data_IF_475276014624
#
_entry.id   IF_475276014624
#
_cell.length_a   1.000
_cell.length_b   1.000
_cell.length_c   1.000
_cell.angle_alpha   90.00
_cell.angle_beta   90.00
_cell.angle_gamma   90.00
#
_symmetry.space_group_name_H-M   'P 1'
#
loop_
_entity.id
_entity.type
_entity.pdbx_description
1 polymer ?
#
# COMPACT_ATOMS: atom_id res chain seq x y z
N UNK A 1 7.96 2.61 -10.99
CA UNK A 1 7.91 3.46 -10.18
C UNK A 1 8.78 2.89 -8.48
N UNK A 2 9.82 3.13 -7.82
CA UNK A 2 10.13 2.70 -6.59
C UNK A 2 9.50 2.78 -5.55
N UNK A 3 8.74 1.67 -4.94
CA UNK A 3 8.30 2.38 -3.74
C UNK A 3 9.27 1.25 -2.15
N UNK A 4 9.07 1.88 -1.46
CA UNK A 4 9.70 1.06 0.30
C UNK A 4 8.74 0.87 1.30
N UNK A 5 8.41 -0.22 1.55
CA UNK A 5 7.67 -0.85 2.90
C UNK A 5 8.95 -1.06 3.93
N UNK A 6 8.39 -0.58 5.06
CA UNK A 6 9.44 -0.39 6.32
C UNK A 6 8.74 -0.74 7.23
N UNK A 7 10.25 -1.11 8.24
CA UNK A 7 9.45 -1.56 9.88
C UNK A 7 9.81 -2.41 10.49
N UNK A 8 10.05 -2.42 11.93
CA UNK A 8 11.11 -3.42 12.45
C UNK A 8 10.73 -4.80 12.03
N UNK A 9 11.32 -5.71 12.67
CA UNK A 9 10.60 -7.41 12.06
C UNK A 9 9.85 -7.06 12.89
N UNK A 10 8.49 -8.52 12.34
CA UNK A 10 7.47 -9.31 13.13
C UNK A 10 6.10 -7.78 13.30
N UNK A 11 6.69 -6.66 12.30
CA UNK A 11 5.68 -5.83 12.19
C UNK A 11 4.62 -6.10 11.35
N UNK A 12 4.32 -6.97 10.20
CA UNK A 12 3.55 -7.05 9.75
C UNK A 12 3.61 -7.36 8.00
N UNK A 13 4.82 -6.23 8.17
CA UNK A 13 5.41 -6.34 6.26
C UNK A 13 4.99 -7.12 5.53
N UNK A 14 5.56 -8.33 5.72
CA UNK A 14 4.79 -9.80 4.68
C UNK A 14 3.52 -9.78 4.63
N UNK A 15 3.37 -10.12 5.70
CA UNK A 15 1.61 -9.68 5.34
C UNK A 15 1.15 -8.99 4.92
N UNK A 16 1.44 -7.66 4.95
CA UNK A 16 0.97 -6.60 4.47
C UNK A 16 1.14 -6.98 2.76
N UNK A 17 2.26 -7.00 2.32
CA UNK A 17 2.48 -7.02 0.70
C UNK A 17 1.77 -8.56 0.31
N UNK A 18 1.67 -9.38 0.97
CA UNK A 18 0.68 -10.66 0.25
C UNK A 18 -0.66 -10.08 0.13
N UNK A 19 -1.29 -9.68 1.17
CA UNK A 19 -2.77 -8.47 0.93
C UNK A 19 -2.53 -8.00 -0.29
N UNK A 20 -1.05 -7.09 -0.94
CA UNK A 20 -1.35 -6.43 -2.12
C UNK A 20 -1.39 -7.12 -2.95
N UNK A 21 -0.45 -8.73 -2.88
CA UNK A 21 -0.33 -9.24 -4.29
C UNK A 21 -1.75 -9.92 -4.22
N UNK A 22 -2.67 -10.57 -3.44
CA UNK A 22 -3.68 -10.73 -3.59
C UNK A 22 -4.75 -9.67 -4.41
N UNK A 23 -4.76 -8.14 -3.85
CA UNK A 23 -5.19 -7.51 -4.44
C UNK A 23 -4.74 -7.68 -5.70
N UNK A 24 -3.54 -7.54 -6.28
CA UNK A 24 -2.64 -7.40 -7.87
C UNK A 24 -3.33 -8.64 -8.38
N UNK A 25 -3.51 -9.86 -7.92
CA UNK A 25 -3.65 -10.75 -8.95
C UNK A 25 -5.03 -11.52 -8.67
N UNK A 26 -6.13 -10.92 -7.92
CA UNK A 26 -7.45 -11.29 -7.38
C UNK A 26 -8.63 -10.25 -7.17
N UNK A 27 -8.34 -9.18 -7.55
CA UNK A 27 -9.00 -8.04 -7.14
C UNK A 27 -9.63 -8.10 -6.03
N UNK A 28 -9.35 -8.59 -4.91
CA UNK A 28 -8.77 -8.56 -3.52
C UNK A 28 -8.92 -6.85 -3.15
N UNK A 29 -9.70 -6.06 -3.34
CA UNK A 29 -9.01 -4.63 -2.79
C UNK A 29 -8.63 -3.91 -1.56
N UNK A 30 -7.50 -3.73 -1.84
CA UNK A 30 -6.66 -2.21 -0.45
C UNK A 30 -8.23 -1.78 -0.23
N UNK A 31 -7.96 -1.09 1.06
CA UNK A 31 -9.23 0.12 1.27
C UNK A 31 -8.64 1.31 0.45
N UNK A 32 -9.74 2.05 -0.14
CA UNK A 32 -9.70 3.00 -1.32
C UNK A 32 -8.96 2.62 -2.60
N UNK A 33 -8.88 1.37 -2.60
CA UNK A 33 -8.01 0.66 -4.17
C UNK A 33 -8.79 0.98 -5.23
N UNK A 34 -8.85 1.17 -6.55
CA UNK A 34 -9.36 1.21 -7.43
C UNK A 34 -9.45 -0.24 -8.24
N UNK A 35 -10.39 -0.38 -8.44
CA UNK A 35 -10.98 -1.25 -9.19
C UNK A 35 -9.77 -1.63 -10.62
N UNK A 36 -8.59 -2.62 -10.68
CA UNK A 36 -7.89 -2.81 -11.34
C UNK A 36 -8.05 -4.78 -11.90
N UNK A 37 -7.57 -4.78 -13.21
CA UNK A 37 -7.70 -5.98 -14.06
C UNK A 37 -6.44 -6.56 -13.15
N UNK A 38 -6.90 -7.90 -12.33
CA UNK A 38 -5.64 -9.05 -12.45
C UNK A 38 -4.31 -9.12 -13.23
N UNK A 39 -3.01 -8.77 -12.31
CA UNK A 39 -2.08 -9.34 -13.41
C UNK A 39 -0.62 -9.61 -12.80
N UNK A 40 0.21 -9.79 -13.43
CA UNK A 40 1.34 -10.95 -12.93
C UNK A 40 2.05 -10.58 -12.13
N UNK A 41 2.81 -11.29 -11.01
CA UNK A 41 3.59 -10.34 -9.52
C UNK A 41 4.68 -11.50 -9.41
N UNK A 42 5.32 -10.72 -9.53
CA UNK A 42 6.61 -11.44 -9.19
C UNK A 42 7.14 -11.07 -7.37
N UNK A 43 6.91 -12.44 -6.94
CA UNK A 43 7.18 -12.07 -5.12
C UNK A 43 8.62 -13.00 -4.59
N UNK A 44 9.62 -12.19 -4.57
CA UNK A 44 10.93 -12.52 -3.96
C UNK A 44 11.46 -12.42 -3.02
N UNK A 45 11.80 -13.47 -2.36
CA UNK A 45 11.55 -14.02 -0.75
C UNK A 45 13.16 -14.91 -0.43
N UNK A 46 13.80 -14.08 0.85
CA UNK A 46 14.94 -15.09 1.21
C UNK A 46 14.29 -15.14 2.73
N UNK A 47 13.33 -14.75 3.07
CA UNK A 47 13.41 -14.87 4.96
C UNK A 47 12.42 -15.78 5.20
N UNK A 48 11.36 -16.25 4.00
CA UNK A 48 10.46 -17.56 4.68
C UNK A 48 10.73 -18.53 3.63
N UNK A 49 10.75 -19.98 3.70
CA UNK A 49 10.54 -20.86 3.28
C UNK A 49 9.57 -20.79 1.65
N UNK A 50 9.93 -20.63 0.25
CA UNK A 50 8.71 -20.64 -0.92
C UNK A 50 7.51 -21.85 -0.89
N UNK A 51 8.10 -22.79 -0.31
CA UNK A 51 7.14 -23.60 -0.61
C UNK A 51 6.46 -23.43 1.04
N UNK A 52 7.11 -23.93 2.22
CA UNK A 52 6.45 -24.04 3.24
C UNK A 52 5.62 -22.63 4.23
N UNK A 53 5.75 -21.81 3.93
CA UNK A 53 5.97 -20.66 4.51
C UNK A 53 4.75 -19.66 3.66
N UNK A 54 5.49 -19.20 2.07
CA UNK A 54 5.10 -18.18 1.82
C UNK A 54 3.52 -18.69 0.94
N UNK A 55 3.53 -19.69 0.30
CA UNK A 55 2.64 -20.75 -0.43
C UNK A 55 1.61 -20.49 0.58
N UNK A 56 1.10 -20.73 1.32
CA UNK A 56 0.20 -21.33 2.60
C UNK A 56 -0.38 -19.75 3.08
N UNK A 57 0.37 -19.03 3.22
CA UNK A 57 -0.03 -17.45 3.60
C UNK A 57 -0.73 -16.54 2.35
N UNK A 58 -0.22 -16.53 1.09
CA UNK A 58 -0.92 -16.29 -0.20
C UNK A 58 -2.22 -16.97 -0.53
N UNK A 59 -2.23 -18.19 -0.06
CA UNK A 59 -3.17 -19.20 -0.17
C UNK A 59 -4.37 -17.91 0.87
N UNK A 60 -4.17 -18.46 2.15
CA UNK A 60 -5.01 -17.31 3.03
C UNK A 60 -5.27 -15.72 2.45
N UNK A 61 -4.54 -15.23 2.18
CA UNK A 61 -4.73 -13.57 1.96
C UNK A 61 -5.39 -13.80 0.40
N UNK A 62 -5.74 -15.01 0.04
CA UNK A 62 -6.80 -15.32 -1.60
C UNK A 62 -6.08 -14.81 -3.06
N UNK A 63 -4.36 -14.66 -3.04
CA UNK A 63 -4.05 -14.25 -3.76
C UNK A 63 -3.95 -15.54 -4.99
N UNK A 64 -4.54 -15.14 -6.32
CA UNK A 64 -3.36 -16.02 -7.05
C UNK A 64 -2.70 -16.68 -8.01
N UNK A 65 -2.43 -17.79 -7.15
CA UNK A 65 -1.12 -18.20 -7.31
C UNK A 65 -0.68 -18.37 -8.76
N UNK A 66 -1.65 -18.42 -9.62
CA UNK A 66 -1.36 -18.79 -11.54
C UNK A 66 -1.06 -17.26 -11.72
N UNK A 67 -0.56 -16.29 -10.89
CA UNK A 67 -0.10 -15.13 -11.55
C UNK A 67 0.97 -14.66 -10.74
N UNK A 68 1.42 -15.23 -9.64
CA UNK A 68 2.59 -15.46 -8.71
C UNK A 68 3.59 -15.92 -9.24
N UNK A 69 4.48 -15.58 -9.21
CA UNK A 69 5.95 -15.81 -9.89
C UNK A 69 7.26 -15.70 -8.87
N UNK A 70 8.04 -16.52 -8.97
CA UNK A 70 9.60 -16.30 -7.91
C UNK A 70 10.96 -16.74 -9.29
N UNK A 71 11.44 -15.63 -9.23
CA UNK A 71 12.74 -16.09 -9.99
C UNK A 71 13.63 -17.08 -9.20
N UNK A 72 14.28 -18.38 -9.80
CA UNK A 72 14.98 -19.06 -9.40
C UNK A 72 16.11 -18.60 -9.06
N UNK A 73 16.48 -18.35 -7.76
CA UNK A 73 18.17 -18.16 -7.34
C UNK A 73 18.24 -19.29 -6.85
N UNK A 74 18.63 -20.17 -6.92
CA UNK A 74 18.38 -21.87 -5.97
C UNK A 74 20.19 -21.88 -6.28
N UNK A 75 20.53 -21.93 -7.72
CA UNK A 75 22.06 -21.81 -7.75
C UNK A 75 22.74 -20.94 -8.18
N UNK A 76 22.44 -19.99 -8.31
CA UNK A 76 22.79 -18.31 -8.57
C UNK A 76 22.03 -17.51 -7.50
N UNK A 77 22.61 -17.07 -6.68
CA UNK A 77 21.63 -16.10 -5.40
C UNK A 77 21.17 -15.10 -6.67
N UNK A 78 20.04 -14.44 -6.33
CA UNK A 78 19.50 -13.19 -7.07
C UNK A 78 20.15 -11.96 -6.31
N UNK A 79 20.78 -11.12 -7.29
CA UNK A 79 20.91 -10.33 -6.45
C UNK A 79 19.97 -8.38 -7.21
N UNK A 80 20.11 -7.65 -6.48
CA UNK A 80 19.11 -6.24 -7.41
C UNK A 80 19.69 -5.69 -8.69
N UNK A 81 21.15 -6.44 -8.74
CA UNK A 81 21.42 -5.81 -10.06
C UNK A 81 21.77 -6.85 -11.12
N UNK A 82 20.96 -7.74 -10.82
CA UNK A 82 21.41 -8.91 -11.37
C UNK A 82 19.69 -8.70 -13.18
N UNK A 83 20.29 -9.20 -14.07
CA UNK A 83 19.46 -8.95 -15.29
C UNK A 83 18.46 -9.80 -15.59
N UNK A 84 18.21 -11.36 -15.14
CA UNK A 84 17.33 -11.62 -14.59
C UNK A 84 15.76 -11.31 -14.19
N UNK A 85 15.94 -9.96 -13.28
CA UNK A 85 14.69 -9.36 -12.66
C UNK A 85 14.27 -8.88 -14.04
N UNK A 86 14.86 -7.72 -14.39
CA UNK A 86 14.33 -6.83 -16.34
C UNK A 86 13.64 -8.47 -17.03
N UNK A 87 14.71 -9.81 -17.40
CA UNK A 87 13.94 -10.34 -18.20
C UNK A 87 12.44 -10.45 -17.91
N UNK A 88 12.43 -11.35 -16.74
CA UNK A 88 11.48 -12.28 -15.87
C UNK A 88 10.06 -11.01 -15.82
N UNK A 89 10.20 -9.58 -15.67
CA UNK A 89 9.65 -8.85 -15.42
C UNK A 89 8.61 -8.94 -17.07
N UNK A 90 10.08 -8.62 -18.22
CA UNK A 90 9.35 -8.40 -19.86
C UNK A 90 9.06 -9.80 -20.37
N UNK A 91 9.21 -10.94 -20.13
CA UNK A 91 8.65 -11.88 -20.59
C UNK A 91 7.03 -12.01 -19.99
N UNK A 92 7.26 -12.34 -18.57
CA UNK A 92 6.09 -12.37 -18.42
C UNK A 92 4.81 -11.41 -17.83
N UNK A 93 5.30 -10.59 -18.49
CA UNK A 93 4.01 -9.10 -18.17
C UNK A 93 3.83 -8.52 -17.40
N UNK A 94 5.12 -8.50 -16.09
CA UNK A 94 5.04 -8.29 -14.36
C UNK A 94 4.20 -6.77 -14.57
N UNK A 95 3.57 -6.76 -13.73
CA UNK A 95 3.18 -5.29 -13.29
C UNK A 95 3.60 -4.82 -11.92
N UNK A 96 4.04 -5.89 -10.82
CA UNK A 96 4.35 -6.15 -9.94
C UNK A 96 5.67 -6.09 -9.39
N UNK A 97 6.78 -5.99 -8.46
CA UNK A 97 7.87 -7.14 -8.46
C UNK A 97 7.81 -6.65 -7.02
N UNK A 98 7.73 -7.71 -5.69
CA UNK A 98 7.99 -7.30 -4.24
C UNK A 98 9.47 -7.84 -4.36
N UNK A 99 10.53 -7.00 -3.54
CA UNK A 99 11.64 -7.85 -2.84
C UNK A 99 11.52 -7.81 -1.14
N UNK A 100 11.92 -9.01 -0.69
CA UNK A 100 11.22 -9.48 0.88
C UNK A 100 12.68 -10.34 1.20
N UNK A 101 13.06 -9.85 2.24
CA UNK A 101 14.06 -8.32 2.38
C UNK A 101 14.81 -7.88 1.27
N UNK A 102 14.47 -6.56 1.16
CA UNK A 102 15.62 -5.87 0.05
C UNK A 102 17.06 -6.45 0.27
N UNK A 103 17.49 -6.69 1.74
CA UNK A 103 18.88 -6.82 2.54
C UNK A 103 19.94 -8.10 2.08
N UNK A 104 18.27 -8.55 1.61
CA UNK A 104 18.97 -10.11 0.87
C UNK A 104 19.62 -10.34 -0.82
N UNK A 105 19.10 -9.38 -1.42
CA UNK A 105 19.51 -8.84 -2.41
C UNK A 105 20.32 -7.96 -2.95
N UNK A 106 20.85 -7.17 -1.84
CA UNK A 106 21.77 -6.18 -2.34
C UNK A 106 22.97 -6.34 -3.13
N UNK A 107 23.32 -7.59 -2.78
CA UNK A 107 24.71 -7.93 -2.81
C UNK A 107 25.00 -7.89 -1.92
N UNK A 108 26.88 -8.88 -1.77
CA UNK A 108 27.16 -9.37 -1.02
C UNK A 108 28.46 -8.65 -0.89
N UNK A 109 28.76 -7.60 -1.98
CA UNK A 109 29.93 -6.84 -1.94
C UNK A 109 29.13 -5.17 -2.11
N UNK A 110 27.73 -5.47 -1.36
CA UNK A 110 27.41 -3.55 -1.34
C UNK A 110 27.30 -3.16 -0.10
N UNK A 111 27.64 -2.32 0.62
CA UNK A 111 27.18 -1.34 2.15
C UNK A 111 26.44 -0.92 1.88
N UNK A 112 25.25 -1.36 2.49
CA UNK A 112 24.23 -0.83 2.65
C UNK A 112 24.02 1.17 3.07
N UNK A 113 24.90 1.43 4.04
CA UNK A 113 25.64 2.74 4.64
C UNK A 113 25.97 3.31 3.79
N UNK A 114 27.05 2.87 2.60
CA UNK A 114 27.91 3.59 1.37
C UNK A 114 26.83 4.27 0.73
N UNK A 115 26.45 5.27 0.00
CA UNK A 115 25.64 6.15 -0.77
C UNK A 115 26.30 5.86 -2.20
N UNK A 116 27.57 5.67 -2.47
CA UNK A 116 28.10 5.91 -3.57
C UNK A 116 28.16 4.03 -4.18
N UNK A 117 27.72 2.96 -2.83
CA UNK A 117 27.53 2.08 -3.82
C UNK A 117 25.94 1.35 -3.51
N UNK A 118 25.13 2.37 -2.89
CA UNK A 118 23.95 2.05 -3.01
C UNK A 118 23.11 2.61 -3.96
N UNK A 119 23.21 3.91 -4.37
CA UNK A 119 22.58 4.76 -5.53
C UNK A 119 22.80 3.59 -6.66
N UNK A 120 23.89 3.33 -7.53
CA UNK A 120 23.63 2.36 -8.38
C UNK A 120 22.26 1.33 -8.74
N UNK A 121 22.20 0.95 -7.78
CA UNK A 121 21.60 -0.28 -7.19
C UNK A 121 20.22 0.01 -7.52
N UNK A 122 19.76 1.70 -6.59
CA UNK A 122 18.16 1.97 -6.73
C UNK A 122 18.60 2.61 -8.29
N UNK A 123 19.27 3.17 -8.62
CA UNK A 123 19.20 3.83 -10.38
C UNK A 123 18.64 2.83 -11.65
N UNK A 124 19.45 1.58 -11.23
CA UNK A 124 19.25 0.35 -12.43
C UNK A 124 17.82 -0.44 -11.90
N UNK A 125 17.23 -0.72 -11.15
CA UNK A 125 16.21 -0.81 -10.49
C UNK A 125 14.81 0.46 -11.29
N UNK A 126 15.36 1.67 -10.71
CA UNK A 126 14.55 2.89 -10.93
C UNK A 126 13.99 2.64 -12.99
N UNK A 127 15.31 2.62 -13.58
CA UNK A 127 15.12 2.34 -15.13
C UNK A 127 14.92 0.97 -15.78
N UNK A 128 14.57 0.10 -15.09
CA UNK A 128 14.02 -1.04 -15.21
C UNK A 128 12.55 -1.01 -14.96
N UNK A 129 12.19 0.20 -13.65
CA UNK A 129 10.96 0.31 -13.49
C UNK A 129 10.25 0.99 -14.17
N UNK A 130 11.05 2.28 -15.04
CA UNK A 130 10.24 3.24 -15.92
C UNK A 130 10.31 2.60 -17.25
N UNK A 131 11.31 1.87 -17.78
CA UNK A 131 11.12 1.23 -18.99
C UNK A 131 10.28 -0.03 -18.85
N UNK A 132 9.59 -0.31 -18.18
CA UNK A 132 8.84 -1.52 -18.17
C UNK A 132 7.35 -1.66 -17.50
N UNK A 133 7.48 -0.15 -17.05
CA UNK A 133 5.68 0.65 -16.55
C UNK A 133 6.10 -0.65 -14.94
N UNK A 134 6.79 -1.42 -14.49
CA UNK A 134 6.07 -2.32 -13.46
C UNK A 134 6.67 -1.45 -11.97
N UNK A 135 5.61 -1.68 -11.44
CA UNK A 135 5.90 -0.89 -9.60
C UNK A 135 7.13 -2.05 -8.98
N UNK A 136 8.12 -1.34 -8.45
CA UNK A 136 8.82 -2.12 -7.64
C UNK A 136 8.87 -2.01 -5.99
N UNK A 137 8.75 -2.64 -5.53
CA UNK A 137 8.73 -3.08 -3.94
C UNK A 137 9.25 -3.26 -3.29
N UNK A 138 9.75 -2.87 -2.26
CA UNK A 138 11.62 -3.42 -1.72
C UNK A 138 10.93 -3.24 -0.25
N UNK A 139 11.13 -4.07 0.20
CA UNK A 139 10.55 -4.55 1.86
C UNK A 139 11.72 -4.40 2.65
N UNK A 140 11.68 -3.42 3.91
CA UNK A 140 12.88 -3.08 4.24
C UNK A 140 12.68 -3.17 6.24
N UNK A 141 13.91 -3.82 6.82
CA UNK A 141 14.15 -3.69 8.27
C UNK A 141 14.65 -2.42 8.25
N UNK A 142 14.27 -1.71 9.14
CA UNK A 142 14.46 -0.59 10.05
C UNK A 142 16.30 -1.08 11.12
N UNK A 143 17.19 0.02 11.19
CA UNK A 143 18.20 0.12 11.47
C UNK A 143 18.52 0.46 13.11
N UNK A 144 18.92 -0.08 13.96
CA UNK A 144 18.97 -0.08 15.31
C UNK A 144 18.93 1.33 15.83
N UNK A 145 19.49 2.14 15.24
CA UNK A 145 19.97 3.46 15.48
C UNK A 145 18.61 3.95 16.36
N UNK A 146 18.83 4.26 17.82
CA UNK A 146 18.18 4.70 18.61
C UNK A 146 18.16 6.52 18.78
N UNK A 147 16.92 6.91 18.25
CA UNK A 147 17.03 8.86 18.58
C UNK A 147 17.01 9.27 17.14
N UNK A 148 17.66 8.92 16.31
CA UNK A 148 16.81 9.52 14.71
C UNK A 148 15.61 9.28 14.37
N UNK A 149 14.94 10.52 13.40
CA UNK A 149 13.25 10.39 12.71
C UNK A 149 13.20 8.82 12.56
N UNK A 150 11.73 8.61 12.32
CA UNK A 150 11.23 7.83 11.35
C UNK A 150 12.13 7.45 10.16
N UNK A 151 12.07 8.81 9.17
CA UNK A 151 12.14 8.60 7.88
C UNK A 151 13.89 8.30 7.91
N UNK A 152 14.82 8.58 9.00
CA UNK A 152 16.06 8.45 8.60
C UNK A 152 16.79 7.63 9.36
N UNK A 153 15.67 6.83 10.28
CA UNK A 153 15.54 5.24 10.77
C UNK A 153 15.46 4.18 9.54
N UNK A 154 15.51 4.45 7.92
CA UNK A 154 15.14 3.17 7.26
C UNK A 154 15.90 2.01 6.78
N UNK A 155 16.22 1.66 5.81
CA UNK A 155 16.98 0.93 5.85
C UNK A 155 18.28 1.26 5.33
N UNK A 156 19.22 2.46 6.47
CA UNK A 156 20.32 2.71 7.15
C UNK A 156 20.52 3.65 6.24
N UNK A 157 20.03 4.23 4.83
CA UNK A 157 20.73 5.14 3.70
C UNK A 157 19.68 6.24 3.67
N UNK A 158 19.86 7.79 3.71
CA UNK A 158 19.07 8.78 3.13
C UNK A 158 19.16 8.49 2.00
N UNK A 159 20.50 8.18 1.15
CA UNK A 159 20.31 7.98 -0.55
C UNK A 159 19.58 7.17 -0.59
N UNK A 160 19.11 5.93 -0.32
CA UNK A 160 18.04 5.01 -0.40
C UNK A 160 16.82 5.75 -0.24
N UNK A 161 16.20 6.92 0.62
CA UNK A 161 15.24 7.75 0.74
C UNK A 161 14.89 8.64 -0.12
N UNK A 162 16.04 9.18 -0.68
CA UNK A 162 15.90 9.86 -2.03
C UNK A 162 15.94 9.54 -3.23
N UNK A 163 16.19 8.14 -3.32
CA UNK A 163 15.98 7.58 -4.37
C UNK A 163 14.57 7.05 -4.66
N UNK A 164 13.48 6.43 -3.95
CA UNK A 164 12.28 6.28 -4.16
C UNK A 164 11.55 7.46 -3.89
N UNK A 165 10.65 7.08 -4.70
CA UNK A 165 9.26 8.18 -5.10
C UNK A 165 7.84 7.91 -3.86
N UNK A 166 7.90 6.58 -3.17
CA UNK A 166 6.88 6.30 -2.11
C UNK A 166 7.49 5.80 -0.81
N UNK A 167 7.05 5.61 -0.16
CA UNK A 167 7.57 5.11 1.64
C UNK A 167 6.30 4.84 2.28
N UNK A 168 5.84 3.44 2.38
CA UNK A 168 5.65 3.14 3.42
C UNK A 168 6.06 2.75 4.69
N UNK A 169 5.73 2.93 6.17
CA UNK A 169 6.07 2.78 7.09
C UNK A 169 4.86 1.70 7.95
N UNK A 170 5.15 0.61 8.13
CA UNK A 170 4.30 -0.24 9.01
C UNK A 170 4.51 -0.50 10.76
N UNK A 171 3.87 -0.02 11.79
CA UNK A 171 4.70 -0.27 13.08
C UNK A 171 3.08 -0.63 14.13
N UNK A 172 3.53 -1.46 14.56
CA UNK A 172 2.58 -1.72 16.10
C UNK A 172 2.36 -0.93 17.41
N UNK A 173 0.66 -0.68 17.58
CA UNK A 173 0.60 0.07 18.66
C UNK A 173 1.05 -0.80 19.86
N UNK A 174 2.00 -0.15 20.74
CA UNK A 174 2.70 -0.93 21.68
C UNK A 174 1.76 -1.62 23.02
N UNK A 175 0.61 -0.65 23.17
CA UNK A 175 -0.47 -1.50 24.18
C UNK A 175 -1.08 -2.48 23.54
N UNK A 176 -1.39 -2.39 22.00
CA UNK A 176 -2.34 -3.21 21.73
C UNK A 176 -1.26 -3.48 20.58
N UNK A 177 -0.73 -5.11 20.93
CA UNK A 177 0.39 -5.62 19.65
C UNK A 177 -0.34 -6.04 18.66
N UNK A 178 -1.90 -6.43 18.81
CA UNK A 178 -2.69 -7.00 17.85
C UNK A 178 -2.74 -5.78 16.40
N UNK A 179 -2.30 -4.52 17.20
CA UNK A 179 -3.07 -3.34 15.59
C UNK A 179 -1.83 -3.28 15.38
N UNK A 180 -1.84 -2.55 13.75
CA UNK A 180 -0.70 -2.53 13.16
C UNK A 180 -1.32 -1.21 12.11
N UNK A 181 -0.23 -0.31 12.09
CA UNK A 181 -0.38 1.24 11.59
C UNK A 181 0.33 1.21 10.47
N UNK A 182 -0.30 1.20 9.07
CA UNK A 182 0.38 2.07 7.73
C UNK A 182 0.16 3.18 7.81
N UNK A 183 1.81 4.05 7.42
CA UNK A 183 1.63 5.24 7.68
C UNK A 183 2.08 5.99 6.23
N UNK A 184 2.25 6.80 5.50
CA UNK A 184 2.28 7.00 4.15
C UNK A 184 3.82 8.26 4.50
N UNK A 185 4.90 8.14 5.11
CA UNK A 185 5.77 9.17 5.47
C UNK A 185 6.26 9.69 4.19
N UNK A 186 6.45 9.24 2.96
CA UNK A 186 7.05 9.80 1.76
C UNK A 186 6.15 9.96 0.79
N UNK A 187 6.06 10.57 -0.23
CA UNK A 187 5.20 10.59 -1.34
C UNK A 187 5.84 11.67 -2.34
N UNK A 188 6.09 11.54 -3.28
CA UNK A 188 6.71 12.29 -4.25
C UNK A 188 5.92 13.13 -5.50
N UNK A 189 4.85 12.11 -5.24
CA UNK A 189 3.86 12.16 -7.04
C UNK A 189 2.29 12.76 -6.44
N UNK A 190 1.87 12.67 -5.30
CA UNK A 190 0.57 13.29 -4.96
C UNK A 190 0.63 13.36 -3.44
N UNK A 191 -0.08 13.75 -2.52
CA UNK A 191 -0.09 14.03 -0.87
C UNK A 191 -0.30 12.75 -0.48
N UNK A 192 0.32 12.80 0.78
CA UNK A 192 0.60 11.29 1.32
C UNK A 192 -1.03 10.98 1.64
N UNK A 193 -0.98 9.43 1.87
CA UNK A 193 -1.63 8.77 2.16
C UNK A 193 -2.48 8.71 3.40
N UNK A 194 -3.80 8.83 3.44
CA UNK A 194 -4.57 8.44 5.30
C UNK A 194 -3.18 7.15 5.68
N UNK A 195 -3.33 7.87 7.09
CA UNK A 195 -2.84 6.69 7.81
C UNK A 195 -4.22 5.97 8.16
N UNK A 196 -4.07 4.61 7.90
CA UNK A 196 -4.71 3.20 8.28
C UNK A 196 -4.34 2.22 9.47
N UNK A 197 -5.06 1.64 9.91
CA UNK A 197 -5.13 0.77 10.94
C UNK A 197 -5.53 -0.51 10.45
N UNK A 198 -4.76 -1.71 10.44
CA UNK A 198 -4.94 -3.26 10.64
C UNK A 198 -4.88 -4.04 11.86
N UNK A 199 -5.56 -5.32 12.23
CA UNK A 199 -5.38 -5.97 12.93
C UNK A 199 -4.69 -7.10 12.49
N UNK A 200 -3.64 -7.89 13.55
CA UNK A 200 -2.82 -9.18 13.01
C UNK A 200 -2.20 -9.73 14.29
N UNK A 201 -2.33 -10.81 14.05
CA UNK A 201 -1.84 -11.70 15.19
C UNK A 201 -2.71 -12.16 15.95
N UNK A 202 -4.57 -12.01 15.93
CA UNK A 202 -5.15 -12.55 16.60
C UNK A 202 -5.71 -13.68 15.91
N UNK A 203 -6.86 -14.06 16.80
CA UNK A 203 -7.76 -15.29 15.88
C UNK A 203 -8.70 -14.96 15.00
N UNK A 204 -8.50 -13.24 14.61
CA UNK A 204 -9.52 -13.24 13.83
C UNK A 204 -8.96 -12.61 12.40
N UNK A 205 -7.85 -13.03 12.20
CA UNK A 205 -6.48 -12.57 10.88
C UNK A 205 -6.68 -11.20 10.86
N UNK A 206 -5.76 -11.12 9.65
CA UNK A 206 -5.71 -9.67 9.07
C UNK A 206 -6.85 -9.27 8.59
N UNK A 207 -7.09 -8.02 9.41
CA UNK A 207 -8.64 -7.24 9.35
C UNK A 207 -8.43 -5.69 9.23
N UNK A 208 -8.65 -4.67 8.48
CA UNK A 208 -8.92 -3.58 8.52
C UNK A 208 -9.31 -2.35 9.72
N UNK A 209 -9.00 -1.83 9.98
CA UNK A 209 -9.82 -0.91 11.39
C UNK A 209 -10.44 0.21 10.85
N UNK A 210 -9.62 1.09 9.66
CA UNK A 210 -10.02 1.95 9.22
C UNK A 210 -9.20 3.51 9.45
N UNK A 211 -9.22 4.79 9.35
CA UNK A 211 -8.04 5.73 9.46
C UNK A 211 -7.79 5.81 11.03
N UNK A 212 -6.38 5.60 11.33
CA UNK A 212 -5.84 6.12 12.42
C UNK A 212 -4.62 7.36 12.48
N UNK A 213 -5.25 8.32 13.74
CA UNK A 213 -4.68 9.07 13.95
C UNK A 213 -3.26 9.18 14.59
N UNK A 214 -2.15 9.10 14.30
CA UNK A 214 -0.69 8.73 14.64
C UNK A 214 -0.04 9.32 13.31
N UNK A 215 1.25 10.07 13.38
CA UNK A 215 2.56 9.61 13.02
C UNK A 215 3.17 9.10 13.36
N UNK A 216 4.69 8.53 12.43
CA UNK A 216 5.41 7.62 12.83
C UNK A 216 6.63 7.96 13.90
N UNK A 217 6.99 8.92 14.10
CA UNK A 217 7.82 9.30 15.48
C UNK A 217 7.06 8.70 16.38
N UNK A 218 6.03 9.46 16.78
CA UNK A 218 5.13 8.76 17.94
C UNK A 218 4.55 7.56 18.11
N UNK A 219 4.43 6.75 17.05
CA UNK A 219 4.32 5.41 17.13
C UNK A 219 5.64 4.73 17.10
N UNK A 220 6.79 5.05 17.12
CA UNK A 220 8.04 4.29 17.37
C UNK A 220 8.44 4.94 18.62
N UNK A 221 8.00 5.74 19.33
CA UNK A 221 8.43 6.20 20.59
C UNK A 221 7.41 5.45 21.41
N UNK A 222 6.45 4.74 20.99
CA UNK A 222 5.23 3.91 21.83
C UNK A 222 4.29 4.65 22.16
N UNK A 223 4.23 6.07 21.78
CA UNK A 223 2.97 6.80 22.17
C UNK A 223 1.50 6.35 21.39
N UNK A 224 0.20 6.45 21.90
CA UNK A 224 -0.92 6.02 21.29
C UNK A 224 -1.43 7.04 20.08
N UNK A 225 -2.23 6.41 19.20
CA UNK A 225 -2.82 7.45 18.55
C UNK A 225 -4.61 6.37 18.30
N UNK A 226 -5.32 7.21 17.83
CA UNK A 226 -6.75 6.77 17.79
C UNK A 226 -7.28 6.44 16.25
N UNK A 227 -8.52 5.73 16.67
CA UNK A 227 -9.02 5.29 15.32
C UNK A 227 -9.84 6.82 14.73
N UNK A 228 -10.03 6.82 14.19
CA UNK A 228 -10.81 7.87 13.02
C UNK A 228 -11.18 7.69 11.82
N UNK A 229 -12.01 8.51 11.30
CA UNK A 229 -13.07 8.26 10.13
C UNK A 229 -12.11 8.55 8.86
N UNK A 230 -11.81 7.44 8.36
CA UNK A 230 -11.22 7.85 6.62
C UNK A 230 -12.13 8.92 5.73
N UNK A 231 -11.53 9.67 4.85
CA UNK A 231 -12.08 10.23 4.00
C UNK A 231 -13.21 9.85 3.33
N UNK A 232 -13.47 8.20 3.20
CA UNK A 232 -14.52 7.40 2.73
C UNK A 232 -15.58 7.15 3.60
N UNK A 233 -15.29 7.10 5.09
CA UNK A 233 -16.63 6.90 5.63
C UNK A 233 -17.03 8.37 5.98
N UNK A 234 -16.35 9.61 5.74
CA UNK A 234 -16.85 10.61 6.46
C UNK A 234 -17.68 10.82 5.21
N UNK A 235 -17.18 10.78 3.57
CA UNK A 235 -17.87 11.39 2.24
C UNK A 235 -18.89 10.31 2.39
N UNK A 236 -19.33 8.54 2.92
CA UNK A 236 -20.52 7.85 2.55
C UNK A 236 -21.54 8.55 3.97
N UNK A 237 -20.93 9.17 5.39
CA UNK A 237 -22.18 9.81 5.86
C UNK A 237 -22.57 11.16 5.22
N UNK A 238 -21.45 12.08 4.79
CA UNK A 238 -21.97 13.34 4.22
C UNK A 238 -23.01 12.66 3.38
N UNK A 239 -23.06 11.53 2.07
CA UNK A 239 -24.03 11.35 1.21
C UNK A 239 -25.05 10.98 1.88
N UNK A 240 -25.21 10.40 2.77
CA UNK A 240 -26.37 9.56 3.92
C UNK A 240 -26.89 10.98 4.42
N UNK A 241 -26.52 11.97 5.11
CA UNK A 241 -27.24 13.25 5.70
C UNK A 241 -27.27 13.73 4.61
N UNK A 242 -26.98 14.32 3.60
CA UNK A 242 -27.40 15.00 2.26
C UNK A 242 -29.01 14.26 1.73
N UNK A 243 -28.95 12.92 1.42
CA UNK A 243 -29.78 12.53 0.48
C UNK A 243 -30.66 11.60 2.18
N UNK A 244 -31.03 12.30 2.88
CA UNK A 244 -31.73 11.61 4.06
C UNK A 244 -33.37 12.03 4.05
N UNK A 245 -33.49 12.94 3.50
CA UNK A 245 -34.96 13.55 2.70
C UNK A 245 -35.89 12.60 2.03
N UNK A 246 -34.62 12.03 0.86
CA UNK A 246 -35.39 11.32 -0.04
C UNK A 246 -35.37 12.25 -1.28
N UNK A 247 -35.40 13.60 -1.49
CA UNK A 247 -35.11 14.50 -2.01
C UNK A 247 -33.98 14.26 -3.40
N UNK A 248 -34.51 14.63 -4.54
CA UNK A 248 -32.89 14.62 -5.50
C UNK A 248 -32.07 16.21 -4.99
N UNK A 249 -30.89 15.62 -4.92
CA UNK A 249 -29.69 16.91 -5.02
C UNK A 249 -28.75 16.89 -6.34
N UNK A 250 -28.49 17.65 -6.50
CA UNK A 250 -27.21 17.92 -8.06
C UNK A 250 -25.80 17.68 -7.48
N UNK A 251 -25.35 16.74 -7.78
CA UNK A 251 -24.11 16.22 -7.81
C UNK A 251 -22.90 17.59 -7.59
N UNK A 252 -22.76 18.19 -8.00
CA UNK A 252 -22.16 19.82 -7.78
C UNK A 252 -22.36 20.34 -6.75
N UNK A 253 -23.70 19.90 -6.21
CA UNK A 253 -23.67 20.10 -4.18
C UNK A 253 -22.83 19.60 -3.73
N UNK A 254 -23.11 17.96 -3.68
CA UNK A 254 -22.80 17.77 -3.11
C UNK A 254 -21.13 17.86 -3.22
N UNK A 255 -20.72 17.37 -4.21
CA UNK A 255 -19.30 17.75 -4.94
C UNK A 255 -18.63 18.82 -3.96
N UNK A 256 -19.22 20.07 -3.58
CA UNK A 256 -18.94 21.35 -3.24
C UNK A 256 -18.25 21.03 -1.73
N UNK A 257 -19.62 20.51 -0.92
CA UNK A 257 -19.99 19.97 0.39
C UNK A 257 -18.62 19.34 0.68
N UNK A 258 -18.12 18.11 0.35
CA UNK A 258 -16.96 17.30 0.05
C UNK A 258 -16.06 18.12 -0.02
N UNK A 259 -15.66 19.08 -1.03
CA UNK A 259 -14.24 19.97 -0.44
C UNK A 259 -14.19 20.54 0.43
N UNK A 260 -15.14 20.81 1.14
CA UNK A 260 -14.70 22.05 2.02
C UNK A 260 -15.08 20.97 3.25
N UNK A 261 -14.62 20.03 2.90
CA UNK A 261 -14.37 19.02 3.81
C UNK A 261 -13.45 18.24 3.85
N UNK A 262 -12.33 18.83 2.80
CA UNK A 262 -11.29 18.34 2.30
C UNK A 262 -11.18 16.23 1.74
N UNK A 263 -12.45 16.00 1.54
CA UNK A 263 -12.82 15.29 0.47
C UNK A 263 -12.94 15.50 -1.08
N UNK A 264 -11.80 14.29 -1.80
CA UNK A 264 -11.15 14.63 -2.65
C UNK A 264 -12.69 13.91 -4.25
N UNK A 265 -12.54 14.61 -5.04
CA UNK A 265 -13.49 14.33 -6.44
C UNK A 265 -13.63 12.93 -6.28
N UNK A 266 -12.18 12.26 -6.39
CA UNK A 266 -12.52 10.51 -6.50
C UNK A 266 -12.19 10.37 -5.45
N UNK A 267 -12.18 10.20 -4.02
CA UNK A 267 -13.26 9.25 -3.06
C UNK A 267 -14.70 9.66 -2.94
N UNK A 268 -15.31 10.88 -3.40
CA UNK A 268 -16.59 10.80 -3.51
C UNK A 268 -17.33 10.11 -4.74
N UNK A 269 -16.63 9.53 -5.65
CA UNK A 269 -16.53 8.58 -7.02
C UNK A 269 -16.93 7.09 -6.19
N UNK A 270 -15.66 6.51 -5.38
CA UNK A 270 -15.61 5.52 -4.51
C UNK A 270 -16.89 5.78 -3.56
N UNK A 271 -16.96 6.68 -3.13
CA UNK A 271 -18.16 6.52 -2.62
C UNK A 271 -19.71 6.45 -2.74
N UNK A 272 -19.52 6.79 -3.80
CA UNK A 272 -21.09 6.32 -5.13
C UNK A 272 -20.56 5.12 -5.54
N UNK A 273 -19.83 4.97 -6.02
CA UNK A 273 -19.41 2.99 -6.13
C UNK A 273 -20.07 2.41 -4.96
N UNK A 274 -19.62 2.33 -4.07
CA UNK A 274 -20.14 1.81 -2.87
C UNK A 274 -21.47 2.19 -2.08
N UNK A 275 -22.27 2.96 -2.63
CA UNK A 275 -23.46 3.22 -2.13
C UNK A 275 -24.34 2.91 -3.38
N UNK A 276 -23.91 2.35 -3.94
CA UNK A 276 -24.34 2.17 -5.77
C UNK A 276 -26.13 1.47 -5.95
N UNK A 277 -25.89 0.64 -5.05
CA UNK A 277 -27.07 -0.25 -5.14
C UNK A 277 -28.31 0.80 -4.42
N UNK A 278 -27.82 1.44 -3.49
CA UNK A 278 -29.00 2.61 -3.30
C UNK A 278 -29.36 3.55 -3.57
N UNK A 279 -28.75 4.24 -4.18
CA UNK A 279 -28.69 5.34 -5.07
C UNK A 279 -29.06 5.35 -6.64
N UNK A 280 -30.25 6.39 -6.74
CA UNK A 280 -31.00 6.74 -8.53
C UNK A 280 -30.21 7.75 -8.59
N UNK A 281 -29.73 7.63 -9.92
CA UNK A 281 -29.12 8.97 -10.68
C UNK A 281 -30.55 9.06 -11.52
N UNK A 282 -30.58 11.06 -11.44
CA UNK A 282 -31.33 11.34 -12.23
C UNK A 282 -30.69 12.61 -13.24
N UNK A 283 -31.48 13.32 -14.25
CA UNK A 283 -31.14 14.56 -14.92
C UNK A 283 -32.07 15.74 -14.27
N UNK A 284 -31.35 16.60 -13.68
CA UNK A 284 -31.92 17.73 -13.04
C UNK A 284 -32.26 18.84 -14.62
N UNK A 285 -32.77 20.01 -13.86
CA UNK A 285 -33.30 21.20 -15.27
C UNK A 285 -31.64 21.64 -15.66
N UNK A 286 -31.57 21.56 -16.34
CA UNK A 286 -30.05 22.13 -17.00
C UNK A 286 -28.92 20.38 -16.75
N UNK A 287 -27.81 20.67 -17.55
CA UNK A 287 -26.90 19.69 -17.66
C UNK A 287 -26.25 18.76 -16.32
N UNK A 288 -26.98 19.16 -14.96
CA UNK A 288 -26.59 18.71 -14.16
C UNK A 288 -27.22 17.46 -13.63
N UNK A 289 -26.45 16.31 -13.24
CA UNK A 289 -27.14 14.97 -12.86
C UNK A 289 -27.48 15.22 -11.40
N UNK A 290 -28.16 14.70 -11.62
CA UNK A 290 -29.05 14.20 -9.87
C UNK A 290 -28.79 13.31 -9.09
N UNK A 291 -28.88 13.23 -8.15
CA UNK A 291 -28.67 11.74 -7.41
C UNK A 291 -29.82 12.12 -5.66
N UNK A 292 -30.29 10.89 -5.85
CA UNK A 292 -31.07 10.56 -4.34
C UNK A 292 -31.16 9.18 -4.05
N UNK A 293 -31.28 8.92 -2.68
CA UNK A 293 -31.82 7.86 -1.83
C UNK A 293 -32.89 7.08 -2.78
N UNK A 294 -32.47 5.76 -3.12
CA UNK A 294 -33.85 4.77 -3.27
C UNK A 294 -34.26 4.56 -2.05
N UNK A 295 -35.43 4.59 -2.57
CA UNK A 295 -36.40 4.29 -1.29
C UNK A 295 -37.69 2.71 -1.33
N UNK A 296 -37.29 2.06 -0.68
CA UNK A 296 -37.69 0.84 -0.06
C UNK A 296 -38.90 0.97 -0.25
#
# INVERSE_FOLDING_TARGET
MALIIQGNPGEGKTYFAMKLTAACTNRKYLPNMEETEPFNVIYQTAEDGKGDTIKPRLIECEADLSRVMVIDDTKIPLTLMDDRIERAIRQNKVRLLLIDPVQAFIGADVDMNRANEVRPVFRKLGNVAEQTGCAIVLIGHLNKSCGTQSTYRGLGSIDIMAAVRSLLFIGKVKKDPTTRVLIHEKSSLAPPGETLAFKLGDEGGFRWIGGYDINADDLLNGKEGKRVETKLERGMRLMEEMLEDGKEIPLKVIQKKATEMNISSRTMRDVRNRMGDRLIYGRGNGRDNTIRLKVD
#
